data_IF_963584259105
#
_entry.id   IF_963584259105
#
_cell.length_a   1.000
_cell.length_b   1.000
_cell.length_c   1.000
_cell.angle_alpha   90.00
_cell.angle_beta   90.00
_cell.angle_gamma   90.00
#
_symmetry.space_group_name_H-M   'P 1'
#
loop_
_entity.id
_entity.type
_entity.pdbx_description
1 polymer ?
#
# COMPACT_ATOMS: atom_id res chain seq x y z
N UNK A 1 24.27 10.84 -34.67
CA UNK A 1 23.31 11.58 -35.99
C UNK A 1 23.10 10.11 -36.72
N UNK A 2 22.12 9.32 -36.09
CA UNK A 2 21.64 8.22 -37.07
C UNK A 2 21.01 8.78 -38.32
N UNK A 3 20.58 7.73 -38.95
CA UNK A 3 19.68 8.55 -40.29
C UNK A 3 17.94 8.67 -39.82
N UNK A 4 17.69 9.96 -39.88
CA UNK A 4 16.34 10.54 -39.70
C UNK A 4 15.42 9.46 -40.28
N UNK A 5 14.87 8.52 -39.51
CA UNK A 5 13.74 8.14 -39.85
C UNK A 5 12.23 8.96 -39.34
N UNK A 6 11.35 9.12 -40.44
CA UNK A 6 10.16 9.93 -40.02
C UNK A 6 10.09 9.69 -38.94
N UNK A 7 9.01 10.43 -38.40
CA UNK A 7 8.09 10.17 -37.17
C UNK A 7 7.17 9.56 -37.34
N UNK A 8 6.66 8.38 -36.73
CA UNK A 8 5.25 7.82 -36.88
C UNK A 8 4.23 8.54 -36.91
N UNK A 9 3.46 8.66 -38.17
CA UNK A 9 1.66 9.08 -37.64
C UNK A 9 1.40 9.35 -36.23
N UNK A 10 1.25 10.59 -35.37
CA UNK A 10 1.18 10.40 -33.97
C UNK A 10 0.00 11.37 -33.67
N UNK A 11 -0.91 11.46 -32.71
CA UNK A 11 -1.93 11.90 -32.87
C UNK A 11 -2.18 13.37 -31.70
N UNK A 12 -0.70 12.87 -31.24
CA UNK A 12 0.07 14.16 -30.35
C UNK A 12 1.61 14.63 -30.25
N UNK A 13 1.52 15.27 -30.83
CA UNK A 13 3.49 16.02 -30.73
C UNK A 13 3.38 16.36 -29.22
N UNK A 14 4.48 15.72 -28.97
CA UNK A 14 5.41 17.06 -27.53
C UNK A 14 6.84 17.62 -27.88
N UNK A 15 6.54 18.53 -28.36
CA UNK A 15 8.48 18.95 -28.26
C UNK A 15 9.41 19.33 -27.30
N UNK A 16 10.29 17.99 -26.94
CA UNK A 16 11.13 17.63 -26.09
C UNK A 16 12.35 18.52 -26.70
N UNK A 17 12.86 19.46 -27.13
CA UNK A 17 13.85 19.78 -27.82
C UNK A 17 14.95 20.49 -26.11
N UNK A 18 16.14 20.11 -26.33
CA UNK A 18 16.63 20.89 -25.12
C UNK A 18 16.39 19.97 -23.66
N UNK A 19 15.70 18.88 -24.07
CA UNK A 19 14.91 18.33 -23.06
C UNK A 19 15.78 16.76 -22.24
N UNK A 20 15.99 16.29 -21.92
CA UNK A 20 15.85 14.90 -21.68
C UNK A 20 14.82 14.28 -20.90
N UNK A 21 14.34 13.26 -22.23
CA UNK A 21 13.12 12.44 -21.69
C UNK A 21 13.87 10.82 -21.12
N UNK A 22 13.20 10.70 -20.18
CA UNK A 22 13.33 9.47 -19.09
C UNK A 22 12.00 8.75 -18.72
N UNK A 23 11.67 7.47 -18.55
CA UNK A 23 10.85 6.72 -18.07
C UNK A 23 10.46 7.27 -16.75
N UNK A 24 9.12 7.68 -16.63
CA UNK A 24 8.15 8.16 -15.16
C UNK A 24 8.77 7.60 -13.86
N UNK A 25 9.31 8.16 -12.86
CA UNK A 25 9.12 7.37 -11.65
C UNK A 25 8.38 6.46 -10.80
N UNK A 26 8.61 5.40 -10.13
CA UNK A 26 8.03 4.44 -9.78
C UNK A 26 8.10 4.65 -8.07
N UNK A 27 7.19 4.58 -7.39
CA UNK A 27 7.14 4.81 -6.23
C UNK A 27 6.63 2.89 -5.66
N UNK A 28 7.71 2.09 -5.30
CA UNK A 28 7.44 0.80 -4.64
C UNK A 28 6.76 0.53 -3.54
N UNK A 29 6.66 1.79 -2.67
CA UNK A 29 5.95 1.61 -1.46
C UNK A 29 5.43 2.77 -0.74
N UNK A 30 4.65 2.53 0.08
CA UNK A 30 3.76 3.96 0.51
C UNK A 30 2.86 3.64 1.63
N UNK A 31 2.73 4.38 2.56
CA UNK A 31 1.56 4.57 3.17
C UNK A 31 0.55 5.31 2.84
N UNK A 32 -0.50 5.60 2.52
CA UNK A 32 -0.97 7.24 1.97
C UNK A 32 -1.69 7.77 2.78
N UNK A 33 -2.09 7.11 3.65
CA UNK A 33 -3.01 7.28 4.31
C UNK A 33 -1.92 7.95 5.85
N UNK A 34 -0.85 7.88 6.00
CA UNK A 34 -0.13 8.04 6.60
C UNK A 34 0.46 9.47 6.43
N UNK A 35 -0.02 10.37 5.46
CA UNK A 35 -0.18 11.94 4.99
C UNK A 35 -0.54 12.59 6.00
N UNK A 36 -1.66 12.12 6.53
CA UNK A 36 -2.62 13.07 7.67
C UNK A 36 -1.70 13.18 8.71
N UNK A 37 -0.84 12.78 9.26
CA UNK A 37 -0.39 12.75 10.22
C UNK A 37 1.01 12.96 10.23
N UNK A 38 1.85 13.27 9.16
CA UNK A 38 3.35 13.61 8.49
C UNK A 38 3.62 14.76 9.31
N UNK A 39 5.23 14.64 10.06
CA UNK A 39 5.35 15.90 10.50
C UNK A 39 4.72 16.17 11.93
N UNK A 40 3.94 15.37 12.44
CA UNK A 40 3.53 15.48 13.47
C UNK A 40 4.27 14.45 15.14
N UNK A 41 5.88 13.95 14.35
CA UNK A 41 6.56 13.29 15.34
C UNK A 41 6.88 14.03 16.54
N UNK A 42 6.11 12.94 18.01
CA UNK A 42 6.77 13.35 19.01
C UNK A 42 8.41 12.46 19.03
N UNK A 43 9.29 12.76 19.88
CA UNK A 43 10.41 11.81 19.86
C UNK A 43 10.19 10.25 20.69
N UNK A 44 10.26 9.26 19.46
CA UNK A 44 10.08 7.84 19.56
C UNK A 44 11.37 7.33 20.41
N UNK A 45 12.58 8.11 20.21
CA UNK A 45 12.99 7.13 20.92
C UNK A 45 14.10 6.25 20.00
N UNK A 46 13.60 6.33 18.60
CA UNK A 46 14.20 5.64 17.93
C UNK A 46 13.44 3.71 17.75
N UNK A 47 12.64 3.69 18.79
CA UNK A 47 11.60 2.49 19.20
C UNK A 47 10.49 2.27 17.85
N UNK A 48 10.64 1.51 16.72
CA UNK A 48 9.24 1.08 15.79
C UNK A 48 7.61 0.80 16.76
N UNK A 49 8.12 -0.31 18.00
CA UNK A 49 7.02 -0.57 18.61
C UNK A 49 6.03 1.06 19.63
N UNK A 50 7.09 2.21 19.66
CA UNK A 50 6.74 3.38 20.41
C UNK A 50 5.97 4.24 19.30
N UNK A 51 6.37 3.90 17.60
CA UNK A 51 5.70 4.79 16.64
C UNK A 51 4.87 4.34 16.85
N UNK A 52 4.89 2.78 16.60
CA UNK A 52 3.10 2.21 16.07
C UNK A 52 2.39 2.50 17.41
N UNK A 53 2.33 2.42 18.50
CA UNK A 53 1.59 3.07 20.23
C UNK A 53 0.83 4.46 19.62
N UNK A 54 2.04 5.39 19.41
CA UNK A 54 1.50 7.04 19.39
C UNK A 54 1.19 6.98 17.75
N UNK A 55 1.34 6.39 16.79
CA UNK A 55 -0.08 6.81 15.87
C UNK A 55 -1.41 6.10 15.57
N UNK A 56 -1.43 4.27 15.74
CA UNK A 56 -2.57 3.68 16.07
C UNK A 56 -3.35 4.73 16.73
N UNK A 57 -3.27 5.48 18.17
CA UNK A 57 -4.17 5.98 18.82
C UNK A 57 -4.60 7.42 17.66
N UNK A 58 -4.03 7.36 16.78
CA UNK A 58 -4.59 8.26 15.98
C UNK A 58 -5.57 7.91 15.05
N UNK A 59 -4.75 6.65 14.60
CA UNK A 59 -5.05 6.21 12.85
C UNK A 59 -6.43 5.37 12.94
N UNK A 60 -6.61 4.81 14.64
CA UNK A 60 -8.09 4.19 15.15
C UNK A 60 -9.09 5.02 14.54
N UNK A 61 -8.86 6.01 14.30
CA UNK A 61 -10.12 7.18 13.97
C UNK A 61 -10.47 7.38 13.26
N UNK A 62 -9.39 7.32 11.52
CA UNK A 62 -9.33 7.37 10.54
C UNK A 62 -11.02 6.88 10.14
N UNK A 63 -11.21 7.38 9.05
CA UNK A 63 -12.64 7.28 7.88
C UNK A 63 -12.27 6.90 6.77
N UNK A 64 -13.49 6.56 5.97
CA UNK A 64 -13.29 6.33 4.47
C UNK A 64 -12.86 7.80 3.81
N UNK A 65 -13.50 8.86 4.01
CA UNK A 65 -13.30 10.59 3.83
C UNK A 65 -11.35 11.26 4.04
N UNK A 66 -11.27 10.29 5.73
CA UNK A 66 -9.15 10.18 5.63
C UNK A 66 -8.62 9.89 4.38
N UNK A 67 -9.03 8.52 4.31
CA UNK A 67 -8.31 7.69 3.27
C UNK A 67 -8.53 8.34 2.02
N UNK A 68 -9.87 8.41 1.43
CA UNK A 68 -9.96 9.48 0.21
C UNK A 68 -8.65 10.86 0.33
N UNK A 69 -8.99 11.29 1.26
CA UNK A 69 -8.24 12.36 0.65
C UNK A 69 -6.74 12.57 1.08
N UNK A 70 -6.64 11.72 1.99
CA UNK A 70 -5.12 11.54 2.08
C UNK A 70 -4.50 10.61 0.75
N UNK A 71 -5.16 9.63 0.41
CA UNK A 71 -4.82 8.95 -1.30
C UNK A 71 -4.91 10.04 -1.98
N UNK A 72 -5.79 10.96 -1.92
CA UNK A 72 -5.69 11.83 -3.45
C UNK A 72 -4.86 13.07 -3.12
N UNK A 73 -4.33 13.37 -2.00
CA UNK A 73 -3.29 14.28 -1.82
C UNK A 73 -1.79 13.38 -2.00
N UNK A 74 -1.90 12.72 -1.46
CA UNK A 74 -0.09 11.90 -1.72
C UNK A 74 0.48 10.98 -3.11
N UNK A 75 -1.41 11.08 -3.91
CA UNK A 75 -0.83 10.44 -5.53
C UNK A 75 -0.71 11.84 -6.02
N UNK A 76 -1.31 12.99 -6.20
CA UNK A 76 -1.12 14.22 -6.89
C UNK A 76 0.78 14.67 -6.10
N UNK A 77 0.79 14.53 -5.07
CA UNK A 77 2.44 14.71 -4.55
C UNK A 77 3.39 13.89 -5.35
N UNK A 78 3.12 12.68 -5.48
CA UNK A 78 3.95 11.77 -6.27
C UNK A 78 3.72 12.07 -8.27
N UNK A 79 2.77 12.38 -8.45
CA UNK A 79 2.33 12.70 -10.03
C UNK A 79 3.16 13.96 -10.48
N UNK A 80 3.07 15.28 -9.72
CA UNK A 80 3.87 16.18 -9.64
C UNK A 80 5.39 16.12 -8.93
N UNK A 81 6.10 15.46 -8.71
CA UNK A 81 7.32 14.57 -8.66
C UNK A 81 7.69 13.59 -10.23
N UNK A 82 6.62 13.72 -10.94
CA UNK A 82 7.26 12.83 -12.12
C UNK A 82 7.60 11.87 -12.09
N UNK A 83 6.32 11.08 -11.12
CA UNK A 83 5.79 9.57 -10.66
C UNK A 83 4.92 9.29 -11.73
N UNK A 84 4.79 7.91 -12.30
CA UNK A 84 3.54 7.77 -13.14
C UNK A 84 3.45 5.89 -12.44
N UNK A 85 3.92 5.75 -11.61
CA UNK A 85 3.13 4.44 -11.09
C UNK A 85 3.79 4.42 -9.10
N UNK A 86 2.71 4.10 -9.03
CA UNK A 86 2.70 3.89 -7.26
C UNK A 86 2.21 2.65 -6.72
N UNK A 87 2.39 2.12 -5.44
CA UNK A 87 1.99 1.34 -4.97
C UNK A 87 1.87 1.72 -3.14
N UNK A 88 0.37 1.55 -2.48
CA UNK A 88 -0.05 1.71 -1.43
C UNK A 88 0.44 0.39 -0.80
N UNK A 89 0.77 0.76 0.50
CA UNK A 89 0.22 -0.14 1.50
C UNK A 89 -0.62 0.24 2.97
N UNK A 90 -2.09 -0.17 2.51
CA UNK A 90 -3.12 -0.08 3.26
C UNK A 90 -3.12 -0.97 4.18
N UNK A 91 -3.19 -1.38 5.73
CA UNK A 91 -3.27 -2.19 6.93
C UNK A 91 -3.79 -1.75 7.54
N UNK A 92 -4.73 -0.53 7.96
CA UNK A 92 -5.77 -0.12 8.68
C UNK A 92 -6.92 -0.48 8.08
N UNK A 93 -7.98 -0.56 8.51
CA UNK A 93 -9.13 -1.68 7.74
C UNK A 93 -10.18 -1.41 9.50
N UNK A 94 -10.75 0.35 9.14
CA UNK A 94 -12.06 -0.16 10.27
C UNK A 94 -13.05 -0.21 9.67
N UNK A 95 -13.91 -0.27 8.33
CA UNK A 95 -14.48 -0.58 7.58
C UNK A 95 -14.41 -1.01 6.18
N UNK A 96 -15.04 -1.41 5.76
CA UNK A 96 -15.23 -2.28 4.02
C UNK A 96 -14.78 -1.10 2.78
N UNK A 97 -14.61 -0.90 1.93
CA UNK A 97 -14.38 -0.39 0.98
C UNK A 97 -13.38 0.46 0.87
N UNK A 98 -12.22 0.80 1.70
CA UNK A 98 -11.14 1.79 1.94
C UNK A 98 -10.03 1.71 0.64
N UNK A 99 -9.78 0.19 0.05
CA UNK A 99 -8.98 0.03 -0.82
C UNK A 99 -10.06 0.37 -1.93
N UNK A 100 -10.75 0.24 -2.30
CA UNK A 100 -11.83 0.73 -2.67
C UNK A 100 -12.01 2.45 -3.30
N UNK A 101 -11.70 2.86 -2.53
CA UNK A 101 -12.15 4.43 -2.11
C UNK A 101 -10.64 4.55 -2.59
N UNK A 102 -9.51 4.06 -2.49
CA UNK A 102 -8.08 4.39 -3.14
C UNK A 102 -7.72 4.25 -4.09
N UNK A 103 -8.24 3.36 -5.13
CA UNK A 103 -8.54 2.29 -6.40
C UNK A 103 -9.03 3.35 -7.41
N UNK A 104 -10.25 4.01 -6.50
CA UNK A 104 -10.96 5.51 -7.33
C UNK A 104 -10.19 6.41 -7.40
N UNK A 105 -9.81 7.05 -6.22
CA UNK A 105 -9.00 8.11 -6.49
C UNK A 105 -7.80 8.08 -7.48
N UNK A 106 -7.34 6.75 -7.28
CA UNK A 106 -6.03 6.82 -8.55
C UNK A 106 -6.21 6.74 -9.93
N UNK A 107 -7.78 6.04 -10.10
CA UNK A 107 -8.35 5.72 -11.67
C UNK A 107 -8.79 7.83 -11.88
N UNK A 108 -8.93 8.76 -10.92
CA UNK A 108 -9.54 9.68 -11.31
C UNK A 108 -8.02 10.76 -11.37
N UNK A 109 -7.12 10.59 -10.66
CA UNK A 109 -5.84 11.09 -10.94
C UNK A 109 -5.30 10.72 -12.14
N UNK A 110 -5.33 9.35 -12.65
CA UNK A 110 -5.09 9.20 -13.88
C UNK A 110 -3.36 8.07 -14.11
N UNK A 111 -3.24 8.23 -12.58
CA UNK A 111 -1.71 7.05 -11.99
C UNK A 111 -1.83 5.51 -11.82
N UNK A 112 -0.76 5.28 -12.50
CA UNK A 112 -0.71 3.70 -12.31
C UNK A 112 -0.34 3.36 -10.63
N UNK A 113 -1.46 2.21 -10.22
CA UNK A 113 -1.84 2.22 -9.08
C UNK A 113 -1.76 0.50 -8.44
N UNK A 114 -1.33 0.05 -7.42
CA UNK A 114 -0.68 -1.57 -7.07
C UNK A 114 -1.70 -0.99 -5.66
N UNK A 115 -2.96 -1.09 -5.51
CA UNK A 115 -3.57 -0.91 -3.70
C UNK A 115 -3.00 -2.36 -3.27
N UNK A 116 -1.96 -2.62 -2.08
CA UNK A 116 -1.78 -3.56 -1.01
C UNK A 116 -2.94 -3.63 -0.58
N UNK A 117 -3.52 -4.72 -0.27
CA UNK A 117 -4.49 -5.05 0.71
C UNK A 117 -4.07 -5.37 2.21
N UNK A 118 -3.71 -5.12 2.60
CA UNK A 118 -2.92 -4.67 4.03
C UNK A 118 -3.74 -5.70 5.25
N UNK A 119 -3.14 -6.20 5.84
CA UNK A 119 -4.26 -6.58 6.66
C UNK A 119 -3.32 -6.59 8.39
N UNK A 120 -4.03 -6.52 9.69
CA UNK A 120 -3.70 -6.99 10.81
C UNK A 120 -4.58 -8.19 11.50
N UNK A 121 -4.23 -9.13 12.15
CA UNK A 121 -5.13 -10.01 12.70
C UNK A 121 -4.55 -10.40 14.32
N UNK A 122 -3.51 -9.85 14.49
CA UNK A 122 -2.96 -10.19 15.78
C UNK A 122 -2.88 -8.81 16.66
N UNK A 123 -3.60 -8.34 18.12
CA UNK A 123 -3.98 -7.05 18.36
C UNK A 123 -2.95 -7.27 19.85
N UNK A 124 -3.16 -6.50 20.32
CA UNK A 124 -2.19 -6.43 21.93
C UNK A 124 -2.76 -7.51 22.89
N UNK A 125 -4.54 -7.74 22.58
CA UNK A 125 -4.83 -8.82 23.83
C UNK A 125 -4.09 -10.68 23.44
N UNK A 126 -3.50 -10.63 22.20
CA UNK A 126 -2.95 -12.06 21.79
C UNK A 126 -1.58 -11.74 21.52
N UNK A 127 -0.88 -10.54 21.93
CA UNK A 127 0.59 -10.18 22.50
C UNK A 127 1.13 -9.25 21.06
N UNK A 128 0.33 -8.78 20.02
CA UNK A 128 0.77 -7.96 19.01
C UNK A 128 0.91 -6.87 19.26
N UNK A 129 0.97 -6.03 18.28
CA UNK A 129 1.04 -4.08 18.34
C UNK A 129 0.59 -3.42 18.32
N UNK A 130 -0.52 -4.07 17.67
CA UNK A 130 -2.14 -3.36 17.44
C UNK A 130 -2.89 -3.16 18.09
N UNK A 131 -3.38 -2.05 18.56
CA UNK A 131 -4.43 -1.76 19.45
C UNK A 131 -5.43 -2.96 19.70
N UNK A 132 -6.62 -2.73 20.36
CA UNK A 132 -7.40 -4.03 20.63
C UNK A 132 -8.54 -3.76 19.66
N UNK A 133 -9.37 -4.49 18.80
CA UNK A 133 -10.35 -3.91 18.24
C UNK A 133 -9.74 -3.46 16.34
N UNK A 134 -8.29 -2.93 16.36
CA UNK A 134 -7.71 -2.71 15.00
C UNK A 134 -7.44 -4.23 14.48
N UNK A 135 -7.24 -5.12 14.79
CA UNK A 135 -7.44 -6.33 14.16
C UNK A 135 -8.29 -7.17 13.45
N UNK A 136 -8.38 -7.70 12.02
CA UNK A 136 -9.17 -8.27 11.12
C UNK A 136 -9.48 -9.27 11.59
N UNK A 137 -10.66 -10.39 11.70
CA UNK A 137 -10.65 -11.44 11.93
C UNK A 137 -10.13 -12.31 10.40
N UNK A 138 -9.43 -13.40 10.57
CA UNK A 138 -8.82 -14.23 9.53
C UNK A 138 -9.78 -14.14 8.14
N UNK A 139 -10.81 -15.15 8.51
CA UNK A 139 -11.76 -15.12 7.04
C UNK A 139 -12.41 -13.75 6.55
N UNK A 140 -12.46 -12.93 7.39
CA UNK A 140 -12.54 -11.37 6.34
C UNK A 140 -11.53 -11.14 5.47
N UNK A 141 -10.32 -11.13 6.22
CA UNK A 141 -9.17 -10.62 5.27
C UNK A 141 -9.30 -11.59 4.26
N UNK A 142 -9.28 -12.87 4.27
CA UNK A 142 -9.20 -14.08 3.19
C UNK A 142 -10.65 -13.74 1.93
N UNK A 143 -11.57 -13.43 2.60
CA UNK A 143 -13.16 -13.20 2.09
C UNK A 143 -12.75 -11.93 1.32
N UNK A 144 -12.51 -10.91 1.90
CA UNK A 144 -11.84 -9.14 1.43
C UNK A 144 -10.78 -9.24 0.08
N UNK A 145 -9.65 -10.02 0.79
CA UNK A 145 -8.58 -9.98 -0.28
C UNK A 145 -8.78 -10.53 -1.76
N UNK A 146 -9.68 -11.75 -1.67
CA UNK A 146 -10.16 -12.43 -2.88
C UNK A 146 -11.59 -11.14 -3.96
N UNK A 147 -11.87 -10.77 -2.74
CA UNK A 147 -13.37 -10.02 -3.46
C UNK A 147 -12.26 -8.56 -4.02
N UNK A 148 -11.43 -8.06 -3.61
CA UNK A 148 -10.80 -6.87 -4.28
C UNK A 148 -9.99 -7.55 -5.59
N UNK A 149 -9.39 -8.60 -5.48
CA UNK A 149 -8.63 -9.07 -6.67
C UNK A 149 -9.20 -9.39 -7.82
N UNK A 150 -10.55 -9.83 -7.62
CA UNK A 150 -11.97 -10.18 -8.63
C UNK A 150 -12.25 -9.50 -9.12
N UNK A 151 -12.78 -7.71 -8.07
CA UNK A 151 -12.98 -6.47 -9.02
C UNK A 151 -12.41 -5.59 -9.21
N UNK A 152 -10.90 -5.63 -8.87
CA UNK A 152 -9.47 -4.41 -9.59
C UNK A 152 -8.68 -5.03 -10.29
N UNK A 153 -8.44 -5.57 -10.29
CA UNK A 153 -6.68 -6.49 -10.58
C UNK A 153 -7.08 -6.63 -12.14
N UNK A 154 -5.91 -5.70 -13.00
CA UNK A 154 -5.85 -5.74 -14.23
C UNK A 154 -4.86 -6.98 -14.42
N UNK A 155 -4.71 -7.71 -15.45
CA UNK A 155 -4.06 -8.36 -15.77
C UNK A 155 -2.97 -7.88 -17.40
N UNK A 156 -3.93 -7.11 -17.83
CA UNK A 156 -3.11 -6.74 -19.31
C UNK A 156 -1.52 -5.68 -19.65
N UNK A 157 -1.08 -6.34 -20.49
CA UNK A 157 0.21 -5.43 -19.92
C UNK A 157 -0.28 -3.59 -20.35
N UNK A 158 0.49 -2.77 -19.35
CA UNK A 158 0.15 -1.55 -18.73
C UNK A 158 -0.79 -1.02 -18.06
N UNK A 159 -1.79 -2.36 -17.22
CA UNK A 159 -2.63 -2.06 -16.54
C UNK A 159 -2.41 -1.24 -15.71
N UNK A 160 -3.95 -0.41 -15.39
CA UNK A 160 -3.84 0.83 -14.59
C UNK A 160 -4.00 0.94 -13.16
N UNK A 161 -4.43 -0.35 -13.08
CA UNK A 161 -5.01 -1.08 -11.43
C UNK A 161 -4.62 -2.46 -11.05
N UNK A 162 -3.49 -2.34 -10.12
CA UNK A 162 -3.11 -3.82 -9.87
C UNK A 162 -3.68 -4.03 -8.44
N UNK A 163 -3.99 -5.01 -8.03
CA UNK A 163 -3.94 -5.72 -6.37
C UNK A 163 -2.93 -6.67 -6.05
N UNK A 164 -2.31 -6.50 -4.93
CA UNK A 164 -1.18 -6.82 -4.20
C UNK A 164 -2.01 -7.26 -2.89
N UNK A 165 -1.50 -8.80 -2.45
CA UNK A 165 -2.25 -8.85 -0.82
C UNK A 165 -1.05 -8.70 0.07
N UNK A 166 -0.92 -8.49 1.33
CA UNK A 166 0.10 -8.18 1.86
C UNK A 166 -0.27 -8.30 4.11
N UNK A 167 0.12 -9.05 4.66
CA UNK A 167 -0.27 -9.24 6.05
C UNK A 167 1.17 -7.75 6.36
N UNK A 168 0.83 -7.01 7.53
CA UNK A 168 1.82 -5.89 7.58
C UNK A 168 2.49 -6.18 8.19
N UNK A 169 2.67 -7.05 9.36
CA UNK A 169 4.16 -7.53 10.16
C UNK A 169 3.89 -8.43 10.49
N UNK A 170 4.95 -9.21 11.24
CA UNK A 170 4.97 -10.76 12.11
C UNK A 170 4.47 -9.64 13.49
N UNK A 171 4.81 -9.08 14.00
CA UNK A 171 4.38 -7.94 14.70
C UNK A 171 2.35 -7.86 15.44
N UNK A 172 1.86 -7.98 14.51
CA UNK A 172 0.47 -7.58 14.36
C UNK A 172 -0.51 -8.43 12.95
N UNK A 173 0.63 -9.83 12.53
CA UNK A 173 -0.41 -10.70 11.85
C UNK A 173 0.09 -12.40 12.38
N UNK A 174 -0.59 -12.81 12.24
CA UNK A 174 -0.45 -14.27 12.51
C UNK A 174 0.19 -15.10 11.54
N UNK A 175 1.16 -16.36 11.55
CA UNK A 175 1.83 -16.84 10.41
C UNK A 175 0.67 -17.57 9.62
N UNK A 176 -0.80 -17.69 10.38
CA UNK A 176 -1.77 -18.55 9.63
C UNK A 176 -2.50 -17.75 8.51
N UNK A 177 -2.19 -16.32 8.48
CA UNK A 177 -2.76 -15.24 7.93
C UNK A 177 -1.29 -14.98 6.71
N UNK A 178 -0.14 -15.23 7.05
CA UNK A 178 0.82 -15.12 6.02
C UNK A 178 0.78 -16.39 5.18
N UNK A 179 0.74 -17.15 5.80
CA UNK A 179 0.15 -18.94 4.76
C UNK A 179 -0.67 -18.68 4.06
N UNK A 180 -1.65 -18.52 4.25
CA UNK A 180 -3.07 -18.61 3.56
C UNK A 180 -2.77 -17.29 2.70
N UNK A 181 -2.66 -16.22 3.29
CA UNK A 181 -2.71 -14.80 1.89
C UNK A 181 -1.67 -15.60 0.98
N UNK A 182 -0.09 -16.11 1.40
CA UNK A 182 0.87 -16.41 0.34
C UNK A 182 0.22 -17.71 -0.57
N UNK A 183 -1.20 -18.09 0.15
CA UNK A 183 -1.51 -19.61 -1.18
C UNK A 183 -2.88 -18.52 -1.74
N UNK A 184 -3.62 -17.59 -1.21
CA UNK A 184 -4.40 -16.95 -1.70
C UNK A 184 -3.57 -16.20 -2.92
N UNK A 185 -3.00 -15.58 -2.41
CA UNK A 185 -2.02 -14.99 -3.72
C UNK A 185 -1.63 -15.75 -5.34
N UNK A 186 -0.80 -16.49 -4.72
CA UNK A 186 -0.34 -17.83 -5.39
C UNK A 186 -1.95 -18.39 -6.69
N UNK A 187 -2.78 -18.68 -5.98
CA UNK A 187 -4.14 -18.97 -6.80
C UNK A 187 -4.73 -18.12 -7.42
N UNK A 188 -4.57 -16.71 -7.05
CA UNK A 188 -5.35 -15.99 -8.27
C UNK A 188 -3.95 -15.12 -8.89
N UNK A 189 -3.10 -15.68 -9.04
CA UNK A 189 -1.57 -14.65 -9.77
C UNK A 189 -1.62 -14.04 -9.52
N UNK A 190 -2.06 -12.73 -8.27
CA UNK A 190 -0.63 -11.61 -7.97
C UNK A 190 0.13 -11.70 -6.48
N UNK A 191 0.72 -10.60 -6.20
CA UNK A 191 1.94 -10.06 -5.92
C UNK A 191 1.69 -10.13 -4.42
N UNK A 192 2.78 -11.00 -3.60
CA UNK A 192 2.31 -10.34 -1.96
C UNK A 192 3.59 -8.98 -1.74
N UNK A 193 3.27 -8.39 -0.52
CA UNK A 193 3.98 -7.33 -0.67
C UNK A 193 3.98 -6.91 0.94
N UNK A 194 4.62 -6.89 1.82
CA UNK A 194 4.72 -7.19 3.38
C UNK A 194 5.72 -6.50 3.72
N UNK A 195 6.85 -6.20 5.07
CA UNK A 195 7.07 -5.83 5.79
C UNK A 195 7.96 -7.26 6.30
N UNK A 196 9.64 -6.81 6.41
CA UNK A 196 10.08 -7.75 7.02
C UNK A 196 11.41 -7.66 7.23
N UNK A 197 11.77 -7.31 9.10
CA UNK A 197 13.16 -7.11 9.44
C UNK A 197 13.16 -5.40 9.11
N UNK A 198 12.30 -4.75 10.33
CA UNK A 198 11.71 -3.58 9.87
C UNK A 198 13.01 -2.64 10.85
N UNK A 199 13.19 -3.37 12.25
CA UNK A 199 13.66 -2.80 12.78
C UNK A 199 14.23 -4.23 14.28
N UNK A 200 15.14 -4.00 15.45
CA UNK A 200 15.66 -5.09 16.25
C UNK A 200 14.41 -4.98 16.97
N UNK A 201 13.41 -4.59 16.97
CA UNK A 201 12.28 -4.83 17.83
C UNK A 201 11.37 -6.38 17.08
N UNK A 202 11.06 -5.61 15.65
CA UNK A 202 10.53 -6.73 15.28
C UNK A 202 11.47 -7.91 15.33
N UNK A 203 12.66 -8.18 15.13
CA UNK A 203 13.43 -9.09 14.97
C UNK A 203 13.36 -9.91 16.12
N UNK A 204 13.88 -9.05 17.58
CA UNK A 204 13.14 -9.88 18.80
C UNK A 204 12.05 -10.52 19.07
N UNK A 205 10.69 -9.45 18.54
CA UNK A 205 9.47 -10.11 18.58
C UNK A 205 9.62 -11.51 18.44
N UNK A 206 9.75 -11.58 16.99
CA UNK A 206 9.82 -12.77 15.96
C UNK A 206 10.51 -13.98 16.61
N UNK A 207 11.72 -14.10 17.12
CA UNK A 207 12.36 -14.87 17.73
C UNK A 207 12.09 -15.18 19.25
N UNK A 208 10.99 -14.11 19.78
CA UNK A 208 10.85 -14.62 21.25
C UNK A 208 9.49 -15.46 20.69
N UNK A 209 9.05 -15.14 19.21
CA UNK A 209 7.08 -15.58 19.56
C UNK A 209 7.05 -17.19 18.59
N UNK A 210 8.27 -17.32 17.77
CA UNK A 210 8.57 -17.68 16.85
C UNK A 210 9.83 -19.20 16.51
#
# INVERSE_FOLDING_TARGET
>A
GGPQVPPPAADTIVDASGCLVTPGLINAHQHLYQNLTRSMAPDFGGSLTNWFWTYFSMWQHLDEEAVRTSTRVGLMELALSGCTTSADHLYIHRAPGWIDAQVHEARDIGLRFTAVRGSMTLDESDGGVCPAGMAEPHAYVMDESERLVRQWHQTEPNAMTQIALGPSTLMSSTLAVYRDTAALAADLGVRLHTHVADDPDEERFVRERY
#
